data_IF_867199327229
#
_entry.id   IF_867199327229
#
_cell.length_a   1.000
_cell.length_b   1.000
_cell.length_c   1.000
_cell.angle_alpha   90.00
_cell.angle_beta   90.00
_cell.angle_gamma   90.00
#
_symmetry.space_group_name_H-M   'P 1'
#
loop_
_entity.id
_entity.type
_entity.pdbx_description
1 polymer ?
#
# COMPACT_ATOMS: atom_id res chain seq x y z
N UNK A 1 -28.12 -63.30 -33.93
CA UNK A 1 -28.03 -62.75 -33.21
C UNK A 1 -26.30 -61.42 -34.16
N UNK A 2 -27.11 -60.35 -33.98
CA UNK A 2 -26.66 -59.21 -35.33
C UNK A 2 -25.69 -58.93 -34.30
N UNK A 3 -24.20 -58.82 -34.45
CA UNK A 3 -23.44 -57.75 -33.92
C UNK A 3 -23.13 -56.61 -34.97
N UNK A 4 -23.88 -55.43 -34.68
CA UNK A 4 -23.16 -53.94 -35.01
C UNK A 4 -21.92 -53.94 -34.76
N UNK A 5 -21.08 -53.54 -36.13
CA UNK A 5 -20.17 -52.59 -35.77
C UNK A 5 -19.89 -51.46 -35.34
N UNK A 6 -18.68 -50.96 -34.38
CA UNK A 6 -19.50 -49.56 -33.67
C UNK A 6 -17.86 -49.19 -34.77
N UNK A 7 -18.32 -48.56 -35.95
CA UNK A 7 -17.52 -48.00 -37.27
C UNK A 7 -16.69 -46.92 -36.45
N UNK A 8 -16.57 -46.45 -35.25
CA UNK A 8 -16.15 -45.35 -34.84
C UNK A 8 -14.52 -45.18 -34.13
N UNK A 9 -13.48 -44.92 -34.65
CA UNK A 9 -12.22 -45.13 -34.09
C UNK A 9 -12.06 -44.35 -32.64
N UNK A 10 -11.59 -45.33 -31.67
CA UNK A 10 -11.33 -44.74 -30.08
C UNK A 10 -9.96 -44.22 -29.56
N UNK A 11 -10.40 -42.61 -30.09
CA UNK A 11 -9.29 -41.62 -30.02
C UNK A 11 -8.55 -42.03 -28.85
N UNK A 12 -9.22 -42.02 -27.56
CA UNK A 12 -9.01 -42.42 -26.24
C UNK A 12 -7.95 -43.22 -26.30
N UNK A 13 -8.23 -44.62 -26.65
CA UNK A 13 -7.22 -45.44 -26.99
C UNK A 13 -6.53 -45.43 -27.63
N UNK A 14 -6.52 -44.41 -28.70
CA UNK A 14 -5.32 -44.47 -29.75
C UNK A 14 -4.12 -43.42 -29.33
N UNK A 15 -4.78 -42.01 -28.74
CA UNK A 15 -3.90 -41.35 -27.34
C UNK A 15 -2.97 -42.27 -26.42
N UNK A 16 -3.54 -42.92 -26.01
CA UNK A 16 -2.83 -44.07 -24.93
C UNK A 16 -1.65 -44.51 -25.43
N UNK A 17 -2.36 -45.29 -26.94
CA UNK A 17 -1.33 -45.82 -27.21
C UNK A 17 -0.34 -45.44 -28.01
N UNK A 18 -0.41 -44.28 -28.88
CA UNK A 18 0.35 -42.81 -28.57
C UNK A 18 1.68 -42.65 -27.90
N UNK A 19 1.35 -42.71 -27.07
CA UNK A 19 2.04 -42.25 -26.13
C UNK A 19 3.42 -43.33 -25.38
N UNK A 20 2.88 -44.62 -25.64
CA UNK A 20 3.61 -46.04 -25.47
C UNK A 20 4.46 -45.59 -26.85
N UNK A 21 3.99 -45.96 -27.98
CA UNK A 21 4.97 -45.86 -28.99
C UNK A 21 6.10 -44.95 -29.39
N UNK A 22 5.79 -44.07 -28.20
CA UNK A 22 6.56 -42.76 -28.48
C UNK A 22 7.75 -43.06 -27.11
N UNK A 23 6.87 -43.24 -26.16
CA UNK A 23 7.77 -43.23 -24.63
C UNK A 23 7.88 -44.70 -24.50
N UNK A 24 7.95 -45.84 -24.87
CA UNK A 24 8.17 -47.08 -24.29
C UNK A 24 9.66 -47.06 -24.21
N UNK A 25 10.07 -48.29 -22.70
CA UNK A 25 11.36 -48.42 -22.48
C UNK A 25 11.95 -49.17 -23.11
N UNK A 26 11.51 -50.41 -24.20
CA UNK A 26 12.05 -51.18 -25.23
C UNK A 26 11.52 -50.84 -26.76
N UNK A 27 12.15 -51.17 -27.40
CA UNK A 27 11.92 -51.36 -29.30
C UNK A 27 10.99 -52.47 -29.16
N UNK A 28 10.73 -53.42 -28.56
CA UNK A 28 9.61 -54.68 -28.15
C UNK A 28 8.81 -53.54 -28.21
N UNK A 29 8.56 -52.91 -27.18
CA UNK A 29 7.47 -52.22 -26.09
C UNK A 29 6.99 -51.39 -27.37
N UNK A 30 7.73 -50.39 -27.93
CA UNK A 30 6.97 -50.01 -28.48
C UNK A 30 6.42 -50.41 -30.65
N UNK A 31 7.01 -51.35 -30.69
CA UNK A 31 6.52 -51.97 -32.02
C UNK A 31 5.68 -52.70 -31.44
N UNK A 32 5.27 -53.54 -30.37
CA UNK A 32 4.19 -53.58 -29.85
C UNK A 32 2.95 -52.64 -29.71
N UNK A 33 3.25 -51.56 -29.21
CA UNK A 33 2.34 -50.74 -29.45
C UNK A 33 2.09 -50.12 -30.71
N UNK A 34 2.75 -49.85 -31.52
CA UNK A 34 2.43 -49.62 -32.70
C UNK A 34 1.67 -50.77 -33.75
N UNK A 35 1.53 -52.02 -33.71
CA UNK A 35 1.04 -53.35 -33.70
C UNK A 35 -0.37 -52.89 -33.31
N UNK A 36 -0.66 -52.66 -32.28
CA UNK A 36 -1.84 -52.15 -31.63
C UNK A 36 -2.51 -51.11 -32.23
N UNK A 37 -1.94 -49.77 -32.15
CA UNK A 37 -2.07 -48.79 -33.03
C UNK A 37 -3.17 -49.04 -35.11
N UNK A 38 -2.10 -49.68 -35.26
CA UNK A 38 -2.49 -50.23 -36.30
C UNK A 38 -3.73 -51.12 -36.29
N UNK A 39 -4.03 -51.86 -35.28
CA UNK A 39 -4.91 -52.97 -35.53
C UNK A 39 -6.48 -52.01 -35.14
N UNK A 40 -6.26 -50.80 -34.25
CA UNK A 40 -7.44 -49.70 -33.77
C UNK A 40 -7.90 -49.13 -34.76
N UNK A 41 -6.61 -48.78 -35.88
CA UNK A 41 -7.12 -48.21 -37.13
C UNK A 41 -7.94 -48.26 -38.12
N UNK A 42 -7.42 -50.36 -38.71
CA UNK A 42 -7.94 -51.18 -39.47
C UNK A 42 -9.47 -51.21 -39.01
N UNK A 43 -9.81 -51.51 -37.51
CA UNK A 43 -10.75 -51.78 -37.01
C UNK A 43 -11.94 -50.57 -37.20
N UNK A 44 -11.33 -49.28 -37.41
CA UNK A 44 -12.01 -48.36 -37.58
C UNK A 44 -11.96 -47.89 -39.24
N UNK A 45 -11.63 -48.63 -40.42
CA UNK A 45 -11.53 -47.99 -41.34
C UNK A 45 -10.79 -47.84 -42.02
N UNK A 46 -10.02 -47.06 -41.35
CA UNK A 46 -8.83 -45.81 -42.05
C UNK A 46 -7.06 -46.63 -41.58
N UNK A 47 -5.81 -46.01 -42.08
CA UNK A 47 -4.75 -45.87 -41.94
C UNK A 47 -4.40 -45.81 -40.95
N UNK A 48 -3.40 -46.35 -40.53
CA UNK A 48 -2.47 -45.57 -38.89
C UNK A 48 -2.32 -43.98 -39.17
N UNK A 49 -1.87 -43.78 -40.28
CA UNK A 49 -1.13 -42.14 -40.35
C UNK A 49 -2.49 -41.64 -40.37
N UNK A 50 -4.00 -41.72 -40.90
CA UNK A 50 -4.92 -41.01 -41.03
C UNK A 50 -5.53 -41.02 -39.32
N UNK A 51 -5.28 -42.06 -38.69
CA UNK A 51 -5.60 -42.02 -37.40
C UNK A 51 -4.93 -41.04 -36.43
N UNK A 52 -3.40 -41.17 -37.18
CA UNK A 52 -2.79 -40.32 -36.00
C UNK A 52 -3.01 -38.56 -36.18
N UNK A 53 -3.18 -38.65 -37.30
CA UNK A 53 -3.50 -36.77 -38.42
C UNK A 53 -4.75 -36.50 -37.40
N UNK A 54 -5.57 -37.04 -37.59
CA UNK A 54 -7.60 -37.42 -37.33
C UNK A 54 -6.48 -36.96 -35.37
N UNK A 55 -6.18 -37.44 -34.98
CA UNK A 55 -5.41 -37.10 -33.26
C UNK A 55 -4.46 -35.54 -32.79
N UNK A 56 -3.86 -35.87 -34.17
CA UNK A 56 -3.22 -34.38 -34.23
C UNK A 56 -4.31 -33.31 -34.35
N UNK A 57 -5.27 -33.43 -35.70
CA UNK A 57 -6.15 -32.20 -35.31
C UNK A 57 -6.72 -32.06 -34.63
N UNK A 58 -7.38 -33.18 -33.68
CA UNK A 58 -8.10 -32.74 -32.42
C UNK A 58 -7.24 -32.23 -31.50
N UNK A 59 -6.30 -32.32 -31.16
CA UNK A 59 -5.01 -31.74 -30.44
C UNK A 59 -4.97 -29.98 -30.38
N UNK A 60 -5.41 -30.00 -31.68
CA UNK A 60 -5.18 -28.63 -32.00
C UNK A 60 -6.35 -27.58 -32.38
N UNK A 61 -7.60 -28.57 -32.23
CA UNK A 61 -9.13 -28.05 -32.24
C UNK A 61 -10.02 -28.03 -30.58
N UNK A 62 -8.90 -28.97 -30.10
CA UNK A 62 -9.31 -28.26 -28.13
C UNK A 62 -9.50 -27.24 -27.84
N UNK A 63 -10.93 -26.90 -27.93
CA UNK A 63 -11.35 -25.48 -27.00
C UNK A 63 -10.64 -25.55 -25.79
N UNK A 64 -10.14 -23.97 -25.33
CA UNK A 64 -9.05 -24.24 -24.07
C UNK A 64 -10.71 -24.00 -23.37
N UNK A 65 -10.96 -24.92 -22.93
CA UNK A 65 -12.06 -25.12 -22.12
C UNK A 65 -11.97 -24.94 -20.57
N UNK A 66 -11.95 -23.75 -20.53
CA UNK A 66 -11.66 -23.02 -18.86
C UNK A 66 -11.16 -21.96 -19.25
N UNK A 67 -11.21 -21.29 -20.39
CA UNK A 67 -11.08 -19.55 -20.50
C UNK A 67 -12.47 -19.08 -21.08
N UNK A 68 -13.48 -18.63 -19.76
CA UNK A 68 -14.58 -17.69 -20.55
C UNK A 68 -14.00 -16.64 -21.27
N UNK A 69 -12.84 -15.94 -21.53
CA UNK A 69 -12.55 -14.69 -22.27
C UNK A 69 -11.92 -15.64 -23.63
N UNK A 70 -11.63 -16.93 -23.97
CA UNK A 70 -11.61 -17.45 -25.60
C UNK A 70 -12.31 -16.96 -26.80
N UNK A 71 -11.30 -16.01 -27.21
CA UNK A 71 -11.80 -15.47 -28.49
C UNK A 71 -12.11 -13.99 -28.19
N UNK A 72 -12.26 -13.26 -26.98
CA UNK A 72 -12.29 -12.01 -26.49
C UNK A 72 -11.49 -11.12 -27.79
N UNK A 73 -10.14 -11.11 -27.91
CA UNK A 73 -9.37 -10.52 -28.67
C UNK A 73 -9.76 -10.71 -30.12
N UNK A 74 -10.38 -11.54 -31.02
CA UNK A 74 -10.90 -12.12 -31.95
C UNK A 74 -12.43 -10.94 -32.37
N UNK A 75 -13.36 -11.17 -31.10
CA UNK A 75 -14.46 -10.44 -31.27
C UNK A 75 -14.11 -8.88 -31.05
N UNK A 76 -12.90 -8.29 -30.20
CA UNK A 76 -13.03 -7.37 -30.28
C UNK A 76 -12.61 -6.75 -31.88
N UNK A 77 -11.28 -7.94 -32.25
CA UNK A 77 -10.57 -6.85 -33.66
C UNK A 77 -11.98 -6.97 -34.44
N UNK A 78 -12.41 -7.81 -34.66
CA UNK A 78 -14.08 -7.40 -35.50
C UNK A 78 -14.48 -6.38 -34.59
N UNK A 79 -15.28 -5.85 -33.52
CA UNK A 79 -15.37 -4.73 -33.42
C UNK A 79 -14.98 -3.76 -33.80
N UNK A 80 -13.61 -3.54 -33.38
CA UNK A 80 -12.86 -2.27 -33.44
C UNK A 80 -11.59 -3.03 -34.25
N UNK A 81 -11.49 -2.60 -35.42
CA UNK A 81 -9.96 -3.35 -36.28
C UNK A 81 -8.80 -2.12 -35.91
N UNK A 82 -7.93 -2.95 -35.65
CA UNK A 82 -6.67 -2.63 -35.17
C UNK A 82 -6.54 -2.83 -33.40
N UNK A 83 -7.74 -3.56 -33.05
CA UNK A 83 -7.52 -3.22 -31.33
C UNK A 83 -6.17 -4.61 -31.17
N UNK A 84 -5.96 -5.19 -31.53
CA UNK A 84 -5.19 -6.75 -31.57
C UNK A 84 -3.58 -5.55 -31.41
N UNK A 85 -3.68 -4.95 -33.03
CA UNK A 85 -1.99 -3.98 -33.15
C UNK A 85 -2.02 -3.10 -31.99
N UNK A 86 -2.87 -2.60 -31.55
CA UNK A 86 -2.80 -1.27 -30.08
C UNK A 86 -2.77 -2.14 -29.17
N UNK A 87 -3.68 -3.44 -28.23
CA UNK A 87 -2.64 -3.63 -27.40
C UNK A 87 -1.28 -4.48 -27.52
N UNK A 88 -0.90 -5.34 -28.58
CA UNK A 88 0.48 -5.58 -28.82
C UNK A 88 1.71 -4.60 -28.91
N UNK A 89 1.12 -2.98 -29.33
CA UNK A 89 1.67 -1.44 -28.88
C UNK A 89 2.00 -1.23 -27.53
N UNK A 90 0.56 -1.44 -26.93
CA UNK A 90 0.52 -0.67 -25.50
C UNK A 90 1.74 -2.10 -24.40
N UNK A 91 1.29 -3.86 -25.22
CA UNK A 91 2.24 -4.08 -24.52
C UNK A 91 3.80 -3.89 -24.81
N UNK A 92 4.27 -3.57 -25.48
CA UNK A 92 5.41 -3.57 -26.12
C UNK A 92 5.38 -2.09 -25.63
N UNK A 93 5.18 -0.84 -25.65
CA UNK A 93 5.44 0.24 -24.92
C UNK A 93 5.97 -0.12 -23.24
N UNK A 94 5.21 -0.83 -22.37
CA UNK A 94 5.56 -1.29 -21.29
C UNK A 94 6.14 -1.77 -20.76
N UNK A 95 6.51 -2.83 -21.88
CA UNK A 95 7.77 -3.48 -21.57
C UNK A 95 9.00 -2.90 -22.20
N UNK A 96 9.07 -2.06 -22.98
CA UNK A 96 10.49 -0.92 -23.22
C UNK A 96 10.50 -0.31 -22.09
N UNK A 97 9.40 0.23 -21.44
CA UNK A 97 9.62 0.73 -20.35
C UNK A 97 9.94 0.19 -19.08
N UNK A 98 9.62 -0.65 -19.17
CA UNK A 98 10.02 -1.36 -17.60
C UNK A 98 11.88 -2.42 -17.94
N UNK A 99 11.99 -2.48 -19.12
CA UNK A 99 13.64 -2.68 -19.84
C UNK A 99 14.34 -1.53 -18.99
N UNK A 100 13.78 -0.48 -19.81
CA UNK A 100 14.23 1.07 -19.43
C UNK A 100 14.52 1.03 -18.04
N UNK A 101 13.43 1.30 -16.85
CA UNK A 101 13.96 1.07 -15.62
C UNK A 101 14.26 0.26 -15.28
N UNK A 102 14.26 -1.02 -15.39
CA UNK A 102 15.67 -1.78 -15.36
C UNK A 102 17.36 -1.95 -15.71
N UNK A 103 17.08 -0.86 -16.53
CA UNK A 103 18.89 -0.49 -17.03
C UNK A 103 19.09 0.26 -15.98
N UNK A 104 17.88 1.57 -15.71
CA UNK A 104 18.59 2.52 -14.60
C UNK A 104 18.80 1.87 -12.95
N UNK A 105 17.81 0.40 -12.96
CA UNK A 105 17.86 0.17 -11.63
C UNK A 105 19.54 -0.52 -11.33
N UNK A 106 19.57 -1.12 -12.51
CA UNK A 106 21.27 -1.88 -12.75
C UNK A 106 22.15 -0.77 -12.31
N UNK A 107 21.96 0.16 -12.91
CA UNK A 107 23.06 1.82 -12.35
C UNK A 107 22.98 1.65 -10.67
N UNK A 108 21.60 1.81 -10.46
CA UNK A 108 21.13 2.18 -9.07
C UNK A 108 22.37 0.77 -7.79
N UNK A 109 21.90 -0.48 -8.04
CA UNK A 109 22.09 -1.02 -7.33
C UNK A 109 23.54 -1.93 -8.11
N UNK A 110 23.94 -2.03 -9.49
CA UNK A 110 25.06 -2.86 -9.96
C UNK A 110 24.89 -4.29 -10.23
N UNK A 111 23.41 -4.59 -9.78
CA UNK A 111 23.28 -6.19 -10.20
C UNK A 111 21.72 -6.16 -10.15
N UNK A 112 20.96 -6.75 -10.85
CA UNK A 112 19.74 -7.42 -10.46
C UNK A 112 19.78 -8.19 -9.03
N UNK A 113 20.34 -9.34 -9.12
CA UNK A 113 21.01 -10.43 -7.55
C UNK A 113 20.80 -9.03 -6.45
N UNK A 114 21.42 -7.93 -6.29
CA UNK A 114 21.43 -6.72 -5.31
C UNK A 114 20.15 -6.29 -4.67
N UNK A 115 19.46 -6.24 -5.98
CA UNK A 115 18.33 -6.01 -5.38
C UNK A 115 17.05 -6.88 -4.68
N UNK A 116 17.57 -7.85 -4.66
CA UNK A 116 16.67 -9.17 -3.91
C UNK A 116 17.73 -9.06 -2.98
N UNK A 117 18.64 -8.90 -2.43
CA UNK A 117 19.38 -9.30 -1.22
C UNK A 117 18.61 -8.75 -0.30
N UNK A 118 18.02 -9.73 0.59
CA UNK A 118 17.23 -8.98 2.26
C UNK A 118 18.31 -8.35 2.61
N UNK A 119 17.42 -7.25 2.88
CA UNK A 119 18.12 -5.92 3.86
C UNK A 119 18.17 -6.38 5.18
N UNK A 120 19.08 -5.66 5.73
CA UNK A 120 19.35 -6.16 7.38
C UNK A 120 17.75 -5.89 8.23
N UNK A 121 17.40 -5.15 7.86
CA UNK A 121 15.91 -4.64 8.36
C UNK A 121 14.77 -5.95 8.09
N UNK A 122 14.90 -6.74 7.18
CA UNK A 122 14.53 -8.03 6.64
C UNK A 122 14.84 -8.67 7.03
N UNK A 123 15.87 -8.76 7.63
CA UNK A 123 16.42 -10.04 8.04
C UNK A 123 15.81 -10.08 9.92
N UNK A 124 16.02 -9.12 10.33
CA UNK A 124 15.43 -8.63 12.02
C UNK A 124 14.28 -8.92 12.12
N UNK A 125 13.44 -8.25 11.00
CA UNK A 125 11.92 -8.45 10.83
C UNK A 125 11.34 -10.26 10.50
N UNK A 126 11.78 -10.83 9.45
CA UNK A 126 11.93 -11.99 9.51
C UNK A 126 12.05 -13.37 10.94
N UNK A 127 13.11 -12.85 11.52
CA UNK A 127 13.40 -13.78 12.73
C UNK A 127 12.50 -13.35 13.83
N UNK A 128 12.05 -11.66 13.84
CA UNK A 128 11.16 -11.58 15.17
C UNK A 128 9.64 -11.96 14.91
N UNK A 129 9.43 -12.63 13.56
CA UNK A 129 8.15 -12.61 13.29
C UNK A 129 8.29 -14.72 13.13
N UNK A 130 9.21 -15.06 12.89
CA UNK A 130 8.88 -15.99 13.03
C UNK A 130 8.29 -17.06 13.65
N UNK A 131 8.32 -16.73 15.07
CA UNK A 131 7.36 -17.74 15.95
C UNK A 131 6.09 -17.48 16.12
N UNK A 132 5.31 -16.67 15.26
CA UNK A 132 3.94 -16.30 14.89
C UNK A 132 3.50 -17.29 13.91
N UNK A 133 4.63 -17.60 12.59
CA UNK A 133 4.36 -18.10 11.67
C UNK A 133 3.54 -19.40 11.80
N UNK A 134 1.99 -19.52 11.12
CA UNK A 134 0.95 -20.58 11.16
C UNK A 134 1.34 -21.78 9.73
N UNK A 135 1.90 -21.10 8.90
CA UNK A 135 1.79 -21.69 7.56
C UNK A 135 1.67 -20.77 6.56
N UNK A 136 2.39 -21.32 5.37
CA UNK A 136 2.87 -20.24 4.41
C UNK A 136 2.74 -18.87 4.77
N UNK A 137 1.99 -17.83 3.90
CA UNK A 137 2.18 -16.29 4.54
C UNK A 137 1.81 -15.37 5.42
N UNK A 138 1.15 -16.58 6.52
CA UNK A 138 0.06 -15.71 7.35
C UNK A 138 0.99 -16.06 8.92
N UNK A 139 0.47 -15.05 9.76
CA UNK A 139 0.88 -14.62 10.67
C UNK A 139 -0.28 -15.12 11.93
N UNK A 140 -0.45 -15.99 12.68
CA UNK A 140 -1.52 -16.23 14.10
C UNK A 140 -2.41 -14.94 13.75
N UNK A 141 -3.49 -15.91 12.48
CA UNK A 141 -4.77 -15.33 12.29
C UNK A 141 -4.36 -14.22 11.41
N UNK A 142 -3.51 -13.60 11.45
CA UNK A 142 -3.38 -12.41 9.69
C UNK A 142 -2.70 -12.93 8.72
N UNK A 143 -3.43 -12.31 7.47
CA UNK A 143 -2.67 -12.47 6.26
C UNK A 143 -2.74 -11.29 5.45
N UNK A 144 -3.87 -10.15 5.98
CA UNK A 144 -3.21 -8.72 5.37
C UNK A 144 -4.15 -7.80 6.65
N UNK A 145 -4.27 -6.47 6.60
CA UNK A 145 -4.68 -5.30 6.87
C UNK A 145 -3.74 -5.18 8.50
N UNK A 146 -4.58 -4.36 9.25
CA UNK A 146 -3.61 -4.47 10.55
C UNK A 146 -3.31 -5.46 11.47
N UNK A 147 -1.82 -4.99 11.72
CA UNK A 147 -0.95 -6.48 12.56
C UNK A 147 -1.75 -7.19 13.99
N UNK A 148 -1.93 -7.91 14.46
CA UNK A 148 -2.74 -8.16 15.60
C UNK A 148 -1.23 -8.16 16.60
N UNK A 149 -2.12 -7.64 18.42
CA UNK A 149 -0.84 -7.26 19.29
C UNK A 149 0.08 -8.04 19.11
N UNK A 150 0.83 -9.24 19.06
CA UNK A 150 1.47 -10.25 18.91
C UNK A 150 2.79 -10.11 17.85
N UNK A 151 1.72 -9.66 16.48
CA UNK A 151 2.94 -8.94 15.82
C UNK A 151 3.56 -7.59 15.63
N UNK A 152 2.52 -6.54 16.29
CA UNK A 152 3.15 -4.98 16.90
C UNK A 152 4.39 -5.35 17.70
N UNK A 153 4.30 -6.03 18.66
CA UNK A 153 5.63 -6.23 19.76
C UNK A 153 6.56 -6.85 19.35
N UNK A 154 6.45 -8.21 18.21
CA UNK A 154 7.52 -8.38 17.56
C UNK A 154 8.07 -7.58 16.48
N UNK A 155 7.19 -6.82 15.82
CA UNK A 155 7.91 -5.95 14.96
C UNK A 155 8.45 -4.49 15.87
N UNK A 156 8.02 -4.18 16.64
CA UNK A 156 8.99 -3.09 17.14
C UNK A 156 10.17 -4.05 18.10
N UNK A 157 10.19 -4.75 18.72
CA UNK A 157 11.33 -5.47 18.84
C UNK A 157 12.23 -5.25 18.06
N UNK A 158 11.77 -6.14 16.91
CA UNK A 158 12.90 -5.70 15.79
C UNK A 158 13.77 -4.72 15.35
N UNK A 159 13.23 -3.60 15.19
CA UNK A 159 13.15 -2.58 14.79
C UNK A 159 12.26 -1.57 15.12
N UNK A 160 12.45 -0.54 16.46
CA UNK A 160 11.21 0.74 16.64
C UNK A 160 11.16 1.11 15.46
N UNK A 161 9.40 1.63 15.60
CA UNK A 161 8.88 2.27 14.23
C UNK A 161 9.01 3.70 14.64
N UNK A 162 9.54 4.50 13.38
CA UNK A 162 9.84 5.64 13.56
C UNK A 162 8.91 6.57 14.39
N UNK A 163 9.33 7.29 15.19
CA UNK A 163 8.03 8.24 16.34
C UNK A 163 7.17 9.71 15.56
N UNK A 164 8.21 9.83 14.59
CA UNK A 164 7.40 11.11 13.71
C UNK A 164 6.86 10.76 12.41
N UNK A 165 6.06 11.91 11.97
CA UNK A 165 5.47 11.48 10.84
C UNK A 165 6.22 11.42 9.60
N UNK A 166 7.07 12.06 9.60
CA UNK A 166 7.87 12.10 8.35
C UNK A 166 8.68 10.89 8.34
N UNK A 167 9.41 10.61 9.77
CA UNK A 167 10.11 9.19 9.59
C UNK A 167 9.39 7.99 9.35
N UNK A 168 7.78 7.81 9.59
CA UNK A 168 7.71 6.70 9.29
C UNK A 168 6.83 7.07 7.57
N UNK A 169 6.40 7.85 7.40
CA UNK A 169 6.34 8.21 6.18
C UNK A 169 7.89 8.18 4.74
N UNK A 170 8.81 7.97 5.14
CA UNK A 170 10.06 7.78 4.72
C UNK A 170 10.23 6.54 4.75
N UNK A 171 10.22 5.98 6.02
CA UNK A 171 9.78 4.28 5.72
C UNK A 171 9.02 3.34 5.20
N UNK A 172 8.35 4.47 5.02
CA UNK A 172 6.95 3.61 4.21
C UNK A 172 7.37 3.73 2.57
N UNK A 173 7.36 4.58 2.14
CA UNK A 173 8.23 5.07 0.74
C UNK A 173 9.32 4.50 0.29
N UNK A 174 10.11 3.90 1.70
CA UNK A 174 11.56 3.47 1.08
C UNK A 174 10.83 1.48 0.91
N UNK A 175 10.37 1.04 1.48
CA UNK A 175 9.78 -0.05 1.35
C UNK A 175 8.90 -0.26 0.12
N UNK A 176 8.12 0.50 -0.34
CA UNK A 176 7.14 0.88 -1.25
C UNK A 176 8.01 0.87 -2.71
N UNK A 177 9.39 1.81 -3.01
CA UNK A 177 10.66 1.91 -3.43
C UNK A 177 10.96 0.37 -3.87
N UNK A 178 11.52 0.02 -2.88
CA UNK A 178 12.60 -1.46 -2.94
C UNK A 178 11.07 -2.79 -3.70
N UNK A 179 9.87 -2.95 -3.36
CA UNK A 179 9.04 -3.17 -4.13
C UNK A 179 8.73 -3.15 -5.40
N UNK A 180 8.64 -1.99 -5.14
CA UNK A 180 8.55 -1.24 -7.12
C UNK A 180 9.58 -1.81 -8.10
N UNK A 181 10.88 -1.48 -7.50
CA UNK A 181 12.70 -1.90 -7.82
C UNK A 181 12.32 -2.98 -8.13
N UNK A 182 11.95 -4.23 -7.38
CA UNK A 182 11.85 -5.73 -7.56
C UNK A 182 11.05 -6.28 -8.08
N UNK A 183 9.56 -5.83 -8.68
CA UNK A 183 8.27 -5.84 -9.44
C UNK A 183 8.84 -5.67 -10.96
N UNK A 184 9.70 -4.66 -11.16
CA UNK A 184 10.27 -4.44 -12.46
C UNK A 184 10.96 -5.24 -12.99
N UNK A 185 11.92 -5.79 -11.93
CA UNK A 185 12.27 -7.29 -12.38
C UNK A 185 11.73 -8.50 -12.54
N UNK A 186 11.14 -8.80 -12.01
CA UNK A 186 10.02 -9.68 -11.89
C UNK A 186 8.48 -9.07 -11.46
N UNK A 187 7.57 -8.72 -12.62
CA UNK A 187 6.46 -8.89 -12.14
C UNK A 187 5.39 -9.12 -11.50
N UNK A 188 5.91 -10.71 -11.19
CA UNK A 188 4.72 -11.23 -10.71
C UNK A 188 5.48 -11.52 -8.98
N UNK A 189 6.59 -10.43 -8.68
CA UNK A 189 6.73 -10.14 -7.10
C UNK A 189 5.95 -9.93 -6.02
N UNK A 190 6.04 -11.04 -4.81
CA UNK A 190 5.41 -11.00 -4.07
C UNK A 190 5.95 -10.72 -2.92
N UNK A 191 5.51 -9.23 -2.39
CA UNK A 191 6.64 -9.11 -0.86
C UNK A 191 6.43 -9.94 -0.21
N UNK A 192 7.53 -10.94 1.05
CA UNK A 192 7.75 -11.68 1.92
C UNK A 192 6.56 -11.06 3.34
N UNK A 193 5.94 -12.15 4.14
CA UNK A 193 4.64 -11.67 4.68
C UNK A 193 5.22 -10.61 5.76
N UNK A 194 6.66 -10.66 6.19
CA UNK A 194 7.34 -10.32 7.11
C UNK A 194 7.54 -8.61 6.66
N UNK A 195 7.70 -8.28 5.38
CA UNK A 195 7.89 -6.87 4.75
C UNK A 195 6.07 -6.05 4.78
N UNK A 196 5.07 -7.24 4.24
CA UNK A 196 3.88 -6.66 4.31
C UNK A 196 3.23 -6.08 5.50
N UNK A 197 3.97 -6.92 6.77
CA UNK A 197 3.68 -7.10 7.64
C UNK A 197 4.60 -5.35 8.57
N UNK A 198 5.62 -4.84 7.83
CA UNK A 198 6.06 -4.05 8.51
C UNK A 198 5.88 -2.80 7.30
N UNK A 199 5.00 -3.04 6.61
CA UNK A 199 4.10 -1.76 5.73
C UNK A 199 2.71 -1.28 6.53
N UNK A 200 2.14 -2.98 6.83
CA UNK A 200 0.51 -2.45 7.69
C UNK A 200 0.77 -1.80 8.92
N UNK A 201 2.12 -2.24 9.54
CA UNK A 201 2.10 -1.43 10.97
C UNK A 201 2.67 0.03 10.72
N UNK A 202 3.37 0.44 9.27
CA UNK A 202 3.96 1.96 9.54
C UNK A 202 2.84 2.29 9.20
N UNK A 203 1.63 1.92 7.87
CA UNK A 203 0.50 2.57 7.65
C UNK A 203 -0.78 2.76 8.52
N UNK A 204 -0.56 1.75 9.48
CA UNK A 204 -1.19 1.78 10.98
C UNK A 204 -1.01 3.03 11.95
N UNK A 205 0.29 3.06 11.82
CA UNK A 205 1.32 3.95 12.85
C UNK A 205 0.76 5.74 12.39
N UNK A 206 1.11 5.53 10.54
CA UNK A 206 0.61 6.71 9.99
C UNK A 206 -0.78 7.35 9.87
N UNK A 207 -1.60 6.74 10.43
CA UNK A 207 -3.22 7.29 10.80
C UNK A 207 -3.16 7.62 12.29
N UNK A 208 -2.20 7.38 13.52
CA UNK A 208 -2.79 7.26 14.74
C UNK A 208 -1.63 8.09 15.50
N UNK A 209 -0.71 8.54 14.53
CA UNK A 209 0.42 9.24 15.64
C UNK A 209 0.10 10.65 15.63
N UNK A 210 -0.40 11.44 16.53
CA UNK A 210 -0.32 12.58 16.63
C UNK A 210 0.93 13.50 16.15
N UNK A 211 0.31 14.65 15.71
CA UNK A 211 1.42 15.66 15.11
C UNK A 211 0.32 16.79 14.70
N UNK A 212 0.00 17.56 15.85
CA UNK A 212 -0.30 19.12 16.23
C UNK A 212 0.28 20.28 15.75
N UNK A 213 0.62 20.13 14.19
CA UNK A 213 1.91 21.41 13.85
C UNK A 213 1.38 21.21 12.04
N UNK A 214 2.06 22.31 11.73
CA UNK A 214 1.38 22.67 10.29
C UNK A 214 2.14 21.83 9.26
N UNK A 215 3.63 20.96 9.92
CA UNK A 215 4.50 20.16 9.06
C UNK A 215 3.44 18.95 9.03
N UNK A 216 3.22 18.60 10.60
CA UNK A 216 1.67 17.07 10.29
C UNK A 216 0.75 17.01 9.70
N UNK A 217 0.31 18.58 9.61
CA UNK A 217 -1.07 18.41 8.77
C UNK A 217 -0.61 17.94 7.34
N UNK A 218 0.41 18.55 6.52
CA UNK A 218 0.77 18.75 5.66
C UNK A 218 1.06 16.89 4.91
N UNK A 219 1.90 16.62 6.05
CA UNK A 219 2.32 15.03 5.78
C UNK A 219 0.77 14.21 5.97
N UNK A 220 0.03 14.36 6.68
CA UNK A 220 -0.93 13.65 6.34
C UNK A 220 -1.89 13.62 5.26
N UNK A 221 -1.80 14.81 4.54
CA UNK A 221 -2.69 15.13 3.33
C UNK A 221 -1.58 14.72 2.47
N UNK A 222 -0.78 14.91 2.49
CA UNK A 222 0.36 13.70 1.57
C UNK A 222 -0.22 12.57 1.36
N UNK A 223 -0.22 11.77 2.61
CA UNK A 223 -0.64 10.10 3.30
C UNK A 223 -1.72 10.06 2.31
N UNK A 224 -2.81 10.54 2.56
CA UNK A 224 -4.18 10.60 1.82
C UNK A 224 -4.15 10.44 0.44
N UNK A 225 -3.58 11.60 -0.16
CA UNK A 225 -3.44 11.76 -1.61
C UNK A 225 -2.99 10.33 -2.04
N UNK A 226 -2.11 9.73 -1.07
CA UNK A 226 -1.22 8.75 -1.57
C UNK A 226 -2.18 7.75 -1.57
N UNK A 227 -2.87 7.41 -0.43
CA UNK A 227 -3.88 6.53 0.00
C UNK A 227 -4.77 6.44 -1.53
N UNK A 228 -5.63 7.29 -1.83
CA UNK A 228 -6.54 7.81 -2.93
C UNK A 228 -5.81 7.45 -4.45
N UNK A 229 -4.78 7.66 -4.47
CA UNK A 229 -3.38 7.29 -5.88
C UNK A 229 -3.66 5.52 -5.58
N UNK A 230 -3.41 5.07 -4.67
CA UNK A 230 -3.58 3.44 -4.34
C UNK A 230 -4.43 2.36 -5.39
N UNK A 231 -6.11 3.71 -5.38
CA UNK A 231 -7.34 3.01 -5.73
C UNK A 231 -7.60 2.04 -5.18
N UNK A 232 -7.35 1.30 -3.79
CA UNK A 232 -8.22 0.55 -2.52
C UNK A 232 -8.59 0.83 -1.88
N UNK A 233 -9.52 0.04 -1.43
CA UNK A 233 -10.65 0.68 -0.54
C UNK A 233 -10.18 -0.36 0.92
N UNK A 234 -10.71 1.30 1.84
CA UNK A 234 -9.79 1.02 3.26
C UNK A 234 -10.73 0.65 3.94
N UNK A 235 -10.46 -0.14 5.24
CA UNK A 235 -11.09 -0.54 6.33
C UNK A 235 -11.65 0.81 7.02
N UNK A 236 -12.91 0.54 7.17
CA UNK A 236 -14.00 1.50 7.57
C UNK A 236 -12.98 2.34 9.23
N UNK A 237 -12.73 0.99 9.75
CA UNK A 237 -11.96 1.87 11.37
C UNK A 237 -10.49 2.44 11.20
N UNK A 238 -9.97 1.90 9.74
CA UNK A 238 -8.34 2.77 9.59
C UNK A 238 -8.96 4.71 9.50
N UNK A 239 -9.76 4.55 8.41
CA UNK A 239 -10.30 6.11 7.87
C UNK A 239 -11.01 6.56 9.77
N UNK A 240 -11.67 5.61 10.53
CA UNK A 240 -12.20 6.34 11.42
C UNK A 240 -11.38 6.98 12.46
N UNK A 241 -10.17 6.09 12.54
CA UNK A 241 -8.99 6.22 13.65
C UNK A 241 -7.65 7.56 13.06
N UNK A 242 -7.99 7.59 11.56
CA UNK A 242 -7.12 8.64 11.28
C UNK A 242 -8.18 10.29 11.34
N UNK A 243 -9.26 9.76 10.69
CA UNK A 243 -9.92 11.08 11.29
C UNK A 243 -10.30 11.51 12.57
N UNK A 244 -10.28 10.88 13.65
CA UNK A 244 -10.12 10.98 15.16
C UNK A 244 -8.56 11.79 15.13
N UNK A 245 -7.47 10.76 14.68
CA UNK A 245 -6.06 11.76 15.12
C UNK A 245 -5.95 13.15 14.20
N UNK A 246 -6.60 13.16 12.94
CA UNK A 246 -6.51 14.75 12.02
C UNK A 246 -7.32 15.64 13.07
N UNK A 247 -9.07 15.11 13.75
CA UNK A 247 -9.09 16.26 14.27
C UNK A 247 -8.93 16.86 15.93
N UNK A 248 -8.46 15.95 16.33
CA UNK A 248 -7.21 16.34 17.41
C UNK A 248 -6.14 17.01 16.94
N UNK A 249 -5.53 16.89 16.59
CA UNK A 249 -4.40 17.70 15.87
C UNK A 249 -4.91 18.87 15.81
N UNK A 250 -5.60 19.14 15.29
CA UNK A 250 -7.01 20.75 14.32
C UNK A 250 -7.00 21.45 15.60
N UNK A 251 -7.26 20.51 16.51
CA UNK A 251 -7.81 21.08 17.68
C UNK A 251 -7.06 21.22 18.63
N UNK A 252 -5.85 21.07 18.72
CA UNK A 252 -4.60 21.19 19.19
C UNK A 252 -3.82 22.70 18.76
N UNK A 253 -4.03 22.45 17.46
CA UNK A 253 -3.42 23.40 16.68
C UNK A 253 -4.31 25.19 16.83
N UNK A 254 -5.51 24.81 16.92
CA UNK A 254 -6.48 26.27 17.34
C UNK A 254 -6.51 26.30 18.55
N UNK A 255 -6.13 25.81 19.42
CA UNK A 255 -6.17 26.08 20.99
C UNK A 255 -4.80 26.52 21.50
N UNK A 256 -3.60 26.20 20.51
CA UNK A 256 -2.05 26.62 20.67
C UNK A 256 -2.51 28.26 20.20
N UNK A 257 -3.06 28.41 18.76
CA UNK A 257 -3.35 29.71 18.45
C UNK A 257 -4.27 30.84 19.22
N UNK A 258 -5.21 30.44 19.86
CA UNK A 258 -6.09 31.04 20.74
C UNK A 258 -4.91 31.41 22.18
N UNK A 259 -4.53 30.32 22.75
CA UNK A 259 -3.48 30.79 23.74
C UNK A 259 -2.84 31.90 23.20
N UNK A 260 -2.06 31.90 22.23
CA UNK A 260 -1.53 33.01 21.73
C UNK A 260 -1.55 34.32 21.88
N UNK A 261 -3.30 34.39 21.32
CA UNK A 261 -3.85 35.38 21.35
C UNK A 261 -4.36 36.05 22.28
N UNK A 262 -4.60 35.57 23.11
CA UNK A 262 -5.12 35.72 24.44
C UNK A 262 -3.88 36.27 25.71
N UNK A 263 -2.45 35.47 25.54
CA UNK A 263 -1.60 36.07 26.16
C UNK A 263 -0.99 37.95 25.87
N UNK A 264 -1.74 38.21 24.92
CA UNK A 264 -2.02 39.43 24.68
C UNK A 264 -3.68 39.92 25.49
N UNK A 265 -3.46 40.46 26.66
CA UNK A 265 -3.86 40.82 27.75
C UNK A 265 -5.11 41.77 26.92
N UNK A 266 -6.55 41.42 26.70
CA UNK A 266 -6.94 42.04 25.67
C UNK A 266 -6.92 43.71 25.93
N UNK A 267 -6.45 44.41 25.13
CA UNK A 267 -6.14 45.89 25.41
C UNK A 267 -6.95 46.51 25.87
N UNK A 268 -7.05 46.75 27.49
CA UNK A 268 -8.21 47.36 28.58
C UNK A 268 -8.53 48.76 27.85
N UNK A 269 -9.66 48.82 27.53
CA UNK A 269 -9.83 49.74 26.81
C UNK A 269 -9.20 51.13 27.65
N UNK A 270 -9.25 51.95 26.96
CA UNK A 270 -8.52 53.44 27.86
C UNK A 270 -9.48 53.79 28.86
N UNK A 271 -11.22 53.81 29.22
CA UNK A 271 -12.03 53.90 29.81
C UNK A 271 -11.54 52.78 31.27
N UNK A 272 -11.38 51.61 30.68
CA UNK A 272 -10.92 50.52 31.57
C UNK A 272 -10.05 50.62 32.85
N UNK A 273 -8.65 51.35 31.71
CA UNK A 273 -7.57 51.35 32.37
C UNK A 273 -7.60 52.18 33.32
N UNK A 274 -8.23 53.93 33.52
CA UNK A 274 -8.12 54.85 34.33
C UNK A 274 -9.72 54.45 34.93
N UNK A 275 -10.58 53.54 35.35
CA UNK A 275 -11.24 52.73 36.09
C UNK A 275 -10.46 52.12 37.22
N UNK A 276 -9.69 50.88 36.78
CA UNK A 276 -8.23 50.41 37.13
C UNK A 276 -7.37 51.14 38.29
N UNK A 277 -6.69 52.16 37.91
CA UNK A 277 -6.04 52.63 38.48
C UNK A 277 -6.68 53.82 39.58
N UNK A 278 -7.43 54.27 39.35
CA UNK A 278 -8.41 55.13 40.20
C UNK A 278 -9.04 54.33 41.51
N UNK A 279 -9.03 52.87 41.01
CA UNK A 279 -9.66 52.03 41.91
C UNK A 279 -8.20 51.38 42.99
N UNK A 280 -6.86 51.51 42.46
CA UNK A 280 -5.53 51.08 42.95
C UNK A 280 -5.47 52.29 43.54
N UNK A 281 -5.40 53.47 43.76
CA UNK A 281 -5.40 54.77 43.89
C UNK A 281 -6.50 54.59 45.24
N UNK A 282 -7.54 53.98 45.70
CA UNK A 282 -8.46 54.11 46.64
C UNK A 282 -7.90 53.17 47.42
N UNK A 283 -7.49 51.46 47.28
CA UNK A 283 -7.24 50.69 47.56
C UNK A 283 -6.28 50.92 48.41
N UNK A 284 -4.81 50.47 47.61
CA UNK A 284 -3.51 50.98 48.27
C UNK A 284 -3.05 51.94 47.99
N UNK A 285 -3.51 53.49 48.99
CA UNK A 285 -2.77 54.87 48.39
C UNK A 285 -1.25 54.72 48.51
N UNK A 286 -0.54 53.67 49.46
CA UNK A 286 0.68 53.70 49.95
C UNK A 286 1.17 53.11 48.25
N UNK A 287 1.04 52.60 47.09
CA UNK A 287 1.53 52.16 46.10
C UNK A 287 2.17 53.03 45.30
N UNK A 288 2.91 53.15 44.49
CA UNK A 288 4.41 53.71 43.92
C UNK A 288 3.79 53.94 42.59
N UNK A 289 3.56 55.17 41.90
CA UNK A 289 3.24 54.87 40.43
C UNK A 289 3.97 53.96 39.67
N UNK A 290 4.66 53.71 39.93
CA UNK A 290 5.70 52.86 38.90
C UNK A 290 4.98 51.40 38.95
N UNK A 291 4.91 50.99 40.23
CA UNK A 291 3.82 49.51 40.62
C UNK A 291 2.23 49.68 40.02
N UNK A 292 1.62 50.30 40.26
CA UNK A 292 0.54 50.70 39.66
C UNK A 292 0.43 50.59 38.18
N UNK A 293 1.31 51.53 37.37
CA UNK A 293 1.62 51.94 36.00
C UNK A 293 1.55 50.09 35.54
N UNK A 294 2.64 49.28 36.20
CA UNK A 294 3.12 47.92 35.68
C UNK A 294 1.96 46.89 35.69
N UNK A 295 0.77 47.27 37.42
CA UNK A 295 -0.40 46.21 37.11
C UNK A 295 -1.74 46.44 36.18
N UNK A 296 -1.82 47.65 35.78
CA UNK A 296 -2.56 48.59 34.63
C UNK A 296 -2.46 48.56 33.50
N UNK A 297 -0.74 47.78 33.16
CA UNK A 297 -0.29 48.16 31.48
C UNK A 297 -0.36 49.99 30.61
N UNK A 298 -0.25 50.52 31.96
CA UNK A 298 0.15 52.03 31.24
C UNK A 298 1.31 53.03 31.62
N UNK A 299 1.62 53.90 31.26
CA UNK A 299 2.71 54.63 31.47
C UNK A 299 2.60 55.35 33.34
N UNK A 300 3.73 54.94 34.12
CA UNK A 300 3.96 56.01 35.26
C UNK A 300 3.11 57.31 35.03
N UNK A 301 3.55 58.03 34.33
CA UNK A 301 3.02 59.74 33.92
C UNK A 301 1.91 59.73 33.78
N UNK A 302 0.91 58.44 33.70
CA UNK A 302 -0.60 58.53 33.52
C UNK A 302 -0.75 58.48 34.79
N UNK A 303 -0.60 57.74 35.50
CA UNK A 303 -0.81 57.32 36.80
C UNK A 303 -0.90 58.79 37.63
N UNK A 304 0.15 59.14 37.35
CA UNK A 304 0.87 60.70 38.05
C UNK A 304 -0.38 61.72 38.07
N UNK A 305 -0.43 61.44 36.50
CA UNK A 305 -1.89 62.52 36.40
C UNK A 305 -2.76 62.49 36.93
N UNK A 306 -3.47 61.56 36.88
CA UNK A 306 -4.80 60.94 38.00
C UNK A 306 -4.55 60.74 39.06
N UNK A 307 -3.58 60.64 40.14
CA UNK A 307 -3.02 61.12 41.34
C UNK A 307 -3.43 62.11 41.62
N UNK A 308 -2.79 63.05 40.86
CA UNK A 308 -3.05 64.76 41.03
C UNK A 308 -4.30 64.92 41.35
N UNK A 309 -4.99 64.90 39.83
CA UNK A 309 -6.39 65.69 39.70
C UNK A 309 -7.60 64.71 40.85
N UNK A 310 -7.12 63.54 41.29
CA UNK A 310 -7.98 62.83 42.30
C UNK A 310 -7.42 63.73 43.34
N UNK A 311 -6.36 64.26 43.87
CA UNK A 311 -6.30 64.84 44.81
C UNK A 311 -6.80 66.62 45.06
N UNK A 312 -7.24 67.15 43.43
CA UNK A 312 -7.86 68.27 43.40
C UNK A 312 -9.51 68.26 43.12
N UNK A 313 -9.73 67.40 42.66
CA UNK A 313 -11.36 66.62 42.82
C UNK A 313 -11.70 66.61 44.64
N UNK A 314 -10.89 66.22 45.16
CA UNK A 314 -11.05 65.98 46.62
C UNK A 314 -10.92 67.16 47.75
N UNK A 315 -10.61 68.55 47.71
CA UNK A 315 -11.01 69.49 48.10
C UNK A 315 -11.89 70.26 47.81
#
# INVERSE_FOLDING_TARGET
MTIHPSSTLDMEKLRKVRALMLGGKTEGERLAARGRAEVLAARAGVTLQQALSKLDAAKQAAPQSGNPFAGFADWMEEKEPGYKAEQARRRADREANRLARCKELLAEYGSEKAVFVPTDLEKRLRRALLPLREGGDSFKGWVAGNPTPAMWAAIQAAAPLPDTLHGIWAEHAAWEKLVTDRITFEPYYDAPAHVRARQAALERHMDRTPAPSIEGMRARLAWLAHLNDRGFTRDIHDDEAMIATLRADFEAIAAGVQGMCQTHTPAQRPAQRRAAVLDLLTTEPGLSDREIARRVGCSPQTVGNWRRRKAEDGR
#
